data_IF_065805271769
#
_entry.id   IF_065805271769
#
_cell.length_a   1.000
_cell.length_b   1.000
_cell.length_c   1.000
_cell.angle_alpha   90.00
_cell.angle_beta   90.00
_cell.angle_gamma   90.00
#
_symmetry.space_group_name_H-M   'P 1'
#
loop_
_entity.id
_entity.type
_entity.pdbx_description
1 polymer ?
#
# COMPACT_ATOMS: atom_id res chain seq x y z
N UNK A 1 -7.23 9.64 -4.29
CA UNK A 1 -8.32 9.07 -3.78
C UNK A 1 -9.29 8.58 -4.87
N UNK A 2 -9.88 8.83 -5.80
CA UNK A 2 -10.62 8.83 -6.32
C UNK A 2 -10.35 7.28 -7.23
N UNK A 3 -9.48 7.41 -7.90
CA UNK A 3 -8.51 6.07 -8.55
C UNK A 3 -8.55 4.95 -7.80
N UNK A 4 -8.63 5.25 -6.27
CA UNK A 4 -8.58 3.52 -5.36
C UNK A 4 -9.95 3.35 -4.94
N UNK A 5 -10.89 4.09 -5.29
CA UNK A 5 -12.20 3.64 -5.25
C UNK A 5 -12.67 2.98 -6.58
N UNK A 6 -12.38 3.30 -7.64
CA UNK A 6 -12.61 2.34 -8.67
C UNK A 6 -12.06 1.78 -8.99
N UNK A 7 -10.48 1.48 -8.45
CA UNK A 7 -10.01 -0.25 -8.27
C UNK A 7 -10.44 -0.93 -7.64
N UNK A 8 -11.69 -0.54 -6.63
CA UNK A 8 -12.13 -1.76 -5.44
C UNK A 8 -13.36 -1.98 -6.23
N UNK A 9 -13.66 -0.84 -6.70
CA UNK A 9 -15.64 -0.82 -6.85
C UNK A 9 -15.70 -1.61 -7.96
N UNK A 10 -14.21 -1.46 -9.08
CA UNK A 10 -14.80 -1.93 -10.48
C UNK A 10 -13.57 -3.18 -10.97
N UNK A 11 -12.71 -3.25 -9.96
CA UNK A 11 -11.76 -4.54 -10.45
C UNK A 11 -11.91 -5.59 -9.15
N UNK A 12 -11.71 -4.90 -8.12
CA UNK A 12 -11.57 -5.75 -6.71
C UNK A 12 -12.89 -6.52 -6.19
N UNK A 13 -13.68 -5.77 -6.08
CA UNK A 13 -14.99 -6.04 -5.30
C UNK A 13 -15.62 -7.36 -6.82
N UNK A 14 -15.71 -6.92 -7.99
CA UNK A 14 -15.69 -8.09 -9.02
C UNK A 14 -15.37 -9.66 -8.98
N UNK A 15 -14.26 -9.82 -8.08
CA UNK A 15 -13.59 -11.10 -7.72
C UNK A 15 -13.98 -11.44 -6.80
N UNK A 16 -14.14 -12.81 -6.45
CA UNK A 16 -14.09 -13.39 -5.36
C UNK A 16 -12.91 -13.36 -4.58
N UNK A 17 -11.46 -13.24 -4.90
CA UNK A 17 -10.39 -13.30 -4.65
C UNK A 17 -10.43 -11.98 -3.94
N UNK A 18 -10.31 -11.16 -4.67
CA UNK A 18 -10.45 -9.45 -4.12
C UNK A 18 -11.33 -8.77 -3.47
N UNK A 19 -12.90 -9.31 -3.37
CA UNK A 19 -13.49 -9.24 -2.20
C UNK A 19 -13.07 -10.04 -0.58
N UNK A 20 -12.63 -11.28 -0.61
CA UNK A 20 -12.10 -11.83 1.02
C UNK A 20 -10.68 -10.96 0.67
N UNK A 21 -9.69 -10.71 -0.02
CA UNK A 21 -9.11 -9.44 0.51
C UNK A 21 -9.51 -8.38 1.02
N UNK A 22 -10.34 -7.70 0.43
CA UNK A 22 -11.11 -6.60 0.67
C UNK A 22 -11.82 -6.79 2.37
N UNK A 23 -12.50 -7.38 2.64
CA UNK A 23 -13.27 -8.03 3.93
C UNK A 23 -11.84 -8.15 4.66
N UNK A 24 -10.72 -8.91 4.55
CA UNK A 24 -9.84 -9.57 5.48
C UNK A 24 -9.17 -7.65 5.91
N UNK A 25 -8.69 -6.96 4.78
CA UNK A 25 -7.82 -5.98 4.67
C UNK A 25 -8.56 -4.85 5.61
N UNK A 26 -9.93 -4.69 5.39
CA UNK A 26 -10.87 -3.70 6.08
C UNK A 26 -10.63 -4.09 7.66
N UNK A 27 -11.15 -5.23 8.35
CA UNK A 27 -10.91 -5.60 9.52
C UNK A 27 -9.71 -5.19 10.32
N UNK A 28 -8.20 -5.24 9.53
CA UNK A 28 -7.12 -4.88 10.01
C UNK A 28 -6.99 -3.95 9.86
N UNK A 29 -7.04 -3.19 8.87
CA UNK A 29 -6.98 -1.44 8.56
C UNK A 29 -8.08 -0.86 9.56
N UNK A 30 -9.35 -0.96 9.74
CA UNK A 30 -10.24 -0.41 10.77
C UNK A 30 -9.90 -0.50 12.37
N UNK A 31 -8.98 -1.70 12.81
CA UNK A 31 -8.73 -2.06 13.62
C UNK A 31 -7.22 -1.22 14.28
N UNK A 32 -6.68 -0.73 13.77
CA UNK A 32 -5.58 0.30 14.20
C UNK A 32 -6.00 2.13 13.59
N UNK A 33 -6.51 2.30 12.73
CA UNK A 33 -6.63 3.34 11.92
C UNK A 33 -7.19 4.31 12.81
N UNK A 34 -7.60 4.12 13.62
CA UNK A 34 -8.65 5.66 14.82
C UNK A 34 -7.29 6.07 15.33
N UNK A 35 -6.50 4.92 15.93
CA UNK A 35 -5.16 5.47 16.62
C UNK A 35 -4.18 6.04 15.92
N UNK A 36 -4.06 5.57 14.50
CA UNK A 36 -2.87 6.75 14.02
C UNK A 36 -3.61 7.57 13.36
N UNK A 37 -5.02 7.98 12.91
CA UNK A 37 -5.33 9.08 13.21
C UNK A 37 -5.36 10.21 13.76
N UNK A 38 -5.45 9.36 15.41
CA UNK A 38 -5.52 10.43 16.63
C UNK A 38 -4.00 11.18 16.47
N UNK A 39 -2.72 10.15 16.42
CA UNK A 39 -1.40 10.54 16.34
C UNK A 39 -1.11 11.50 15.36
N UNK A 40 -1.78 11.23 13.99
CA UNK A 40 -1.47 12.07 12.84
C UNK A 40 -1.95 13.50 13.25
N UNK A 41 -2.67 13.74 14.12
CA UNK A 41 -3.59 14.81 14.59
C UNK A 41 -2.73 15.89 15.42
N UNK A 42 -1.96 14.94 16.44
CA UNK A 42 -1.45 15.38 17.34
C UNK A 42 0.53 15.61 17.03
N UNK A 43 0.75 15.13 15.71
CA UNK A 43 1.78 15.23 15.34
C UNK A 43 1.76 15.40 14.37
N UNK A 44 2.49 16.85 13.81
CA UNK A 44 2.65 16.72 12.05
C UNK A 44 3.82 16.44 11.37
N UNK A 45 4.91 16.19 12.09
CA UNK A 45 6.05 15.09 11.58
C UNK A 45 5.51 13.69 11.59
N UNK A 46 4.93 13.04 12.34
CA UNK A 46 4.49 11.75 12.39
C UNK A 46 3.60 11.60 11.01
N UNK A 47 2.60 12.54 10.81
CA UNK A 47 1.29 12.83 9.93
C UNK A 47 2.47 12.74 8.15
N UNK A 48 3.24 13.47 7.91
CA UNK A 48 4.28 13.19 7.11
C UNK A 48 5.19 12.08 7.13
N UNK A 49 5.51 11.62 8.23
CA UNK A 49 6.32 10.21 7.69
C UNK A 49 5.30 9.42 7.64
N UNK A 50 4.36 9.19 7.96
CA UNK A 50 3.18 8.07 7.37
C UNK A 50 2.67 8.81 6.28
N UNK A 51 2.32 9.97 5.47
CA UNK A 51 2.74 9.55 4.32
C UNK A 51 3.46 9.57 3.05
N UNK A 52 4.70 9.75 3.57
CA UNK A 52 6.15 9.10 2.93
C UNK A 52 5.99 7.51 2.92
N UNK A 53 5.78 6.88 3.92
CA UNK A 53 5.79 5.64 3.68
C UNK A 53 4.76 5.32 2.88
N UNK A 54 3.37 5.97 3.00
CA UNK A 54 2.62 5.49 1.98
C UNK A 54 2.29 5.91 0.80
N UNK A 55 2.67 6.61 0.35
CA UNK A 55 3.39 7.00 -0.82
C UNK A 55 3.52 5.73 -1.74
N UNK A 56 4.47 5.19 -2.03
CA UNK A 56 4.93 4.28 -2.93
C UNK A 56 3.90 3.27 -3.22
N UNK A 57 3.36 2.75 -2.08
CA UNK A 57 2.31 2.02 -2.00
C UNK A 57 0.80 2.59 -3.05
N UNK A 58 0.85 3.61 -2.79
CA UNK A 58 -0.70 4.27 -3.41
C UNK A 58 -0.07 4.09 -5.01
N UNK A 59 1.26 4.57 -5.59
CA UNK A 59 1.34 4.71 -6.60
C UNK A 59 1.45 3.19 -6.96
N UNK A 60 2.11 2.27 -6.58
CA UNK A 60 2.05 0.79 -6.90
C UNK A 60 0.84 0.55 -7.64
N UNK A 61 -0.36 0.75 -6.60
CA UNK A 61 -2.06 0.25 -6.75
C UNK A 61 -2.25 0.55 -8.40
N UNK A 62 -1.93 1.87 -9.11
CA UNK A 62 -2.24 2.07 -10.01
C UNK A 62 -2.16 0.63 -11.05
N UNK A 63 -1.37 0.15 -10.98
CA UNK A 63 -0.63 -0.80 -11.90
C UNK A 63 -2.22 -2.45 -11.72
N UNK A 64 -2.88 -2.30 -10.88
CA UNK A 64 -3.98 -3.07 -10.37
C UNK A 64 -4.99 -2.95 -11.21
N UNK A 65 -5.12 -1.50 -11.87
CA UNK A 65 -6.07 -1.28 -13.07
C UNK A 65 -5.89 -1.94 -14.00
N UNK A 66 -4.83 -2.61 -14.33
CA UNK A 66 -4.83 -3.99 -15.60
C UNK A 66 -5.27 -5.15 -15.42
N UNK A 67 -5.64 -5.53 -14.07
CA UNK A 67 -6.44 -6.84 -13.73
C UNK A 67 -7.63 -6.43 -13.78
N UNK A 68 -8.23 -7.13 -14.97
CA UNK A 68 -9.85 -7.44 -15.42
C UNK A 68 -10.08 -8.86 -15.44
N UNK A 69 -9.41 -9.88 -14.86
CA UNK A 69 -9.20 -11.22 -14.42
C UNK A 69 -9.43 -11.43 -13.00
N UNK A 70 -9.59 -12.56 -12.32
CA UNK A 70 -9.06 -13.31 -11.67
C UNK A 70 -7.94 -13.20 -11.23
N UNK A 71 -7.23 -14.73 -12.46
CA UNK A 71 -6.41 -14.50 -12.47
C UNK A 71 -5.40 -13.22 -12.26
N UNK A 72 -5.50 -12.78 -12.81
CA UNK A 72 -4.83 -10.87 -13.29
C UNK A 72 -4.99 -10.33 -11.61
N UNK A 73 -6.51 -10.51 -10.91
CA UNK A 73 -6.26 -9.66 -9.78
C UNK A 73 -4.65 -10.62 -8.81
N UNK A 74 -5.16 -11.76 -8.62
CA UNK A 74 -4.27 -12.42 -8.18
C UNK A 74 -2.53 -12.13 -8.44
N UNK A 75 -2.38 -12.47 -9.87
CA UNK A 75 -1.18 -12.30 -10.22
C UNK A 75 -0.23 -10.55 -10.25
N UNK A 76 -1.21 -9.59 -10.44
CA UNK A 76 -0.69 -8.38 -10.32
C UNK A 76 -1.02 -7.69 -9.09
N UNK A 77 -1.79 -8.37 -8.17
CA UNK A 77 -1.77 -7.95 -6.73
C UNK A 77 -0.14 -8.82 -5.77
N UNK A 78 0.33 -9.95 -6.31
CA UNK A 78 1.66 -10.85 -5.67
C UNK A 78 2.31 -9.84 -6.38
N UNK A 79 2.07 -9.15 -7.76
CA UNK A 79 3.61 -8.19 -7.98
C UNK A 79 3.91 -6.73 -7.27
N UNK A 80 2.74 -6.47 -7.24
CA UNK A 80 2.57 -5.19 -6.28
C UNK A 80 2.99 -5.40 -5.16
N UNK A 81 2.68 -6.06 -4.43
CA UNK A 81 3.43 -6.50 -3.14
C UNK A 81 4.52 -6.79 -2.94
N UNK A 82 5.64 -7.79 -4.03
CA UNK A 82 6.36 -7.93 -3.85
C UNK A 82 7.60 -6.94 -4.27
N UNK A 83 6.60 -5.65 -5.10
CA UNK A 83 7.28 -4.01 -5.64
C UNK A 83 7.52 -3.37 -3.95
N UNK A 84 6.47 -3.17 -3.30
CA UNK A 84 5.79 -3.13 -2.29
C UNK A 84 7.71 -3.08 -1.63
N UNK A 85 7.24 -4.15 -1.37
CA UNK A 85 8.37 -5.19 -0.05
C UNK A 85 10.19 -5.30 -0.65
N UNK A 86 10.09 -4.90 -2.04
CA UNK A 86 11.13 -4.57 -2.87
C UNK A 86 11.95 -3.34 -2.03
N UNK A 87 10.50 -2.09 -2.08
CA UNK A 87 10.47 -0.48 -2.05
C UNK A 87 11.25 -0.42 -0.58
N UNK A 88 10.44 -1.08 0.45
CA UNK A 88 10.25 -0.53 1.43
C UNK A 88 11.84 -1.39 2.58
N UNK A 89 12.41 -2.34 1.81
CA UNK A 89 13.52 -2.83 1.84
C UNK A 89 14.83 -1.95 1.61
N UNK A 90 14.63 -2.23 -0.12
CA UNK A 90 15.38 -1.17 -0.88
C UNK A 90 15.94 0.22 -0.02
N UNK A 91 15.36 1.07 -0.38
CA UNK A 91 15.23 2.22 -0.17
C UNK A 91 15.71 2.42 1.12
N UNK A 92 15.98 2.09 2.06
CA UNK A 92 16.32 1.78 4.01
C UNK A 92 17.69 1.21 3.47
N UNK A 93 17.95 0.43 3.02
CA UNK A 93 19.37 -0.63 2.79
C UNK A 93 20.53 0.50 1.97
N UNK A 94 19.67 0.93 1.14
CA UNK A 94 21.06 2.22 0.24
C UNK A 94 21.41 3.13 0.87
N UNK A 95 19.99 3.48 2.07
CA UNK A 95 20.18 4.46 2.73
C UNK A 95 21.31 4.34 3.30
N UNK A 96 21.25 3.31 4.57
CA UNK A 96 22.42 3.06 5.50
C UNK A 96 23.01 2.15 4.62
N UNK A 97 23.37 1.89 3.96
CA UNK A 97 25.32 1.67 2.73
C UNK A 97 25.68 2.77 2.26
N UNK A 98 24.81 4.29 2.23
CA UNK A 98 25.32 5.05 1.35
C UNK A 98 26.22 5.98 2.83
N UNK A 99 25.22 5.78 4.33
CA UNK A 99 25.91 6.64 5.19
C UNK A 99 27.53 5.96 5.67
N UNK A 100 27.03 4.90 5.66
CA UNK A 100 27.87 3.90 6.03
C UNK A 100 29.36 4.13 5.40
N UNK A 101 29.22 4.34 3.96
CA UNK A 101 30.61 4.77 3.20
C UNK A 101 30.75 5.78 3.36
N UNK A 102 30.30 7.14 3.45
CA UNK A 102 30.58 8.13 3.77
C UNK A 102 31.12 9.01 5.14
N UNK A 103 31.25 7.89 6.25
CA UNK A 103 31.67 7.98 7.36
C UNK A 103 32.64 6.78 7.62
#
# INVERSE_FOLDING_TARGET
VQQLRELRDNQLLQTESGSAFMSTFNDVYYSFSPIIADYERENPYFKEAVKLAITPLISSLSLMENANSESEVLGIGISVIMLNLGMYLAVPAVVVIGVRKRF
#
